data_IF_486078023428
#
_entry.id   IF_486078023428
#
_cell.length_a   1.000
_cell.length_b   1.000
_cell.length_c   1.000
_cell.angle_alpha   90.00
_cell.angle_beta   90.00
_cell.angle_gamma   90.00
#
_symmetry.space_group_name_H-M   'P 1'
#
loop_
_entity.id
_entity.type
_entity.pdbx_description
1 polymer ?
#
# COMPACT_ATOMS: atom_id res chain seq x y z
N UNK A 1 -2.27 -13.52 -19.27
CA UNK A 1 -2.29 -13.15 -17.85
C UNK A 1 -2.59 -14.24 -16.98
N UNK A 2 -2.20 -14.39 -15.99
CA UNK A 2 -2.52 -15.17 -15.10
C UNK A 2 -3.78 -14.45 -13.97
N UNK A 3 -4.73 -14.90 -13.67
CA UNK A 3 -5.94 -14.60 -13.10
C UNK A 3 -5.58 -13.65 -11.36
N UNK A 4 -6.32 -13.11 -11.31
CA UNK A 4 -5.67 -12.39 -10.08
C UNK A 4 -5.67 -13.33 -8.80
N UNK A 5 -4.50 -13.30 -7.84
CA UNK A 5 -4.64 -14.16 -6.40
C UNK A 5 -5.78 -13.49 -5.65
N UNK A 6 -6.36 -12.58 -5.60
CA UNK A 6 -7.42 -11.82 -5.22
C UNK A 6 -8.74 -11.83 -5.80
N UNK A 7 -9.63 -12.69 -5.50
CA UNK A 7 -11.11 -12.66 -6.58
C UNK A 7 -11.81 -11.53 -5.85
N UNK A 8 -11.98 -10.23 -6.30
CA UNK A 8 -12.93 -9.26 -5.76
C UNK A 8 -14.14 -8.89 -6.50
N UNK A 9 -15.08 -9.29 -5.85
CA UNK A 9 -16.44 -8.59 -6.54
C UNK A 9 -16.63 -6.72 -6.48
N UNK A 10 -17.38 -6.38 -7.62
CA UNK A 10 -17.60 -4.89 -7.70
C UNK A 10 -18.20 -4.66 -6.23
N UNK A 11 -17.73 -3.47 -5.72
CA UNK A 11 -18.22 -3.11 -4.21
C UNK A 11 -17.93 -3.77 -2.83
N UNK A 12 -16.68 -5.28 -3.03
CA UNK A 12 -16.34 -5.66 -1.73
C UNK A 12 -16.00 -4.99 -1.07
N UNK A 13 -15.92 -5.60 0.26
CA UNK A 13 -15.66 -4.83 1.73
C UNK A 13 -13.77 -5.25 1.79
N UNK A 14 -13.13 -4.42 1.81
CA UNK A 14 -12.54 -4.53 2.38
C UNK A 14 -12.08 -3.48 3.41
N UNK A 15 -11.15 -4.38 4.50
CA UNK A 15 -11.09 -3.96 5.53
C UNK A 15 -9.25 -3.45 6.22
N UNK A 16 -8.69 -2.76 6.41
CA UNK A 16 -7.11 -2.06 6.48
C UNK A 16 -6.88 -2.31 7.67
N UNK A 17 -6.04 -3.04 8.75
CA UNK A 17 -5.47 -2.87 9.83
C UNK A 17 -4.35 -2.43 9.91
N UNK A 18 -4.04 -1.14 10.51
CA UNK A 18 -3.57 0.33 10.14
C UNK A 18 -3.22 1.14 9.22
N UNK A 19 -4.59 1.46 9.07
CA UNK A 19 -5.05 2.24 7.92
C UNK A 19 -4.10 3.37 8.02
N UNK A 20 -3.74 4.30 8.68
CA UNK A 20 -3.25 5.38 9.25
C UNK A 20 -1.85 5.34 8.60
N UNK A 21 -1.06 4.53 8.48
CA UNK A 21 0.46 4.45 8.10
C UNK A 21 0.17 5.30 6.59
N UNK A 22 1.43 5.47 6.15
CA UNK A 22 1.64 6.36 5.38
C UNK A 22 1.07 5.96 3.98
N UNK A 23 1.67 4.86 3.85
CA UNK A 23 1.05 4.09 2.23
C UNK A 23 0.11 3.31 2.32
N UNK A 24 -0.80 3.00 3.65
CA UNK A 24 -1.78 2.31 4.23
C UNK A 24 -2.70 3.15 3.77
N UNK A 25 -2.54 4.07 4.06
CA UNK A 25 -3.61 5.80 3.55
C UNK A 25 -3.66 5.57 2.20
N UNK A 26 -2.97 5.87 1.73
CA UNK A 26 -2.97 6.17 0.28
C UNK A 26 -3.50 5.04 -0.78
N UNK A 27 -3.49 4.06 0.06
CA UNK A 27 -3.92 2.23 -0.63
C UNK A 27 -5.24 2.43 -0.52
N UNK A 28 -5.63 2.67 0.92
CA UNK A 28 -7.46 3.07 1.22
C UNK A 28 -7.99 3.97 0.17
N UNK A 29 -7.38 5.38 0.25
CA UNK A 29 -7.84 5.92 -0.90
C UNK A 29 -8.21 5.77 -2.66
N UNK A 30 -6.71 4.61 -3.04
CA UNK A 30 -7.24 4.23 -4.39
C UNK A 30 -8.14 3.39 -4.12
N UNK A 31 -7.95 1.81 -3.35
CA UNK A 31 -9.18 0.90 -3.15
C UNK A 31 -10.67 1.54 -3.42
N UNK A 32 -11.10 3.10 -2.47
CA UNK A 32 -12.25 3.70 -2.65
C UNK A 32 -12.13 4.30 -4.10
N UNK A 33 -11.92 4.51 -4.58
CA UNK A 33 -11.69 4.86 -6.09
C UNK A 33 -12.18 4.02 -6.99
N UNK A 34 -11.30 3.30 -6.65
CA UNK A 34 -11.66 1.75 -7.52
C UNK A 34 -13.09 1.22 -7.72
N UNK A 35 -13.88 1.52 -6.03
CA UNK A 35 -15.40 1.28 -6.11
C UNK A 35 -15.04 0.42 -4.36
N UNK A 36 -14.38 -0.47 -4.20
CA UNK A 36 -14.37 -1.14 -2.97
C UNK A 36 -15.31 0.05 -1.45
N UNK A 37 -15.90 -0.72 -0.73
CA UNK A 37 -16.00 -0.62 0.48
C UNK A 37 -14.84 -0.99 1.17
N UNK A 38 -14.43 0.73 1.86
CA UNK A 38 -13.00 0.63 2.75
C UNK A 38 -13.55 1.01 3.76
N UNK A 39 -13.07 0.09 5.32
CA UNK A 39 -12.95 0.76 6.25
C UNK A 39 -11.55 0.17 6.80
N UNK A 40 -10.99 0.67 8.02
CA UNK A 40 -9.63 0.41 8.57
C UNK A 40 -9.99 1.04 9.77
N UNK A 41 -9.01 0.31 10.47
CA UNK A 41 -8.36 0.33 12.20
C UNK A 41 -6.75 0.90 11.82
N UNK A 42 -6.72 1.72 13.23
CA UNK A 42 -5.21 2.37 13.59
C UNK A 42 -5.66 2.94 15.29
N UNK A 43 -4.52 2.84 15.96
CA UNK A 43 -4.32 3.48 17.43
C UNK A 43 -3.73 4.58 17.04
N UNK A 44 -3.30 5.09 15.97
CA UNK A 44 -2.83 6.69 15.57
C UNK A 44 -3.69 7.26 14.47
N UNK A 45 -5.50 7.68 15.30
CA UNK A 45 -5.82 8.24 14.18
C UNK A 45 -5.97 9.77 14.45
N UNK A 46 -5.22 10.60 13.95
CA UNK A 46 -5.19 11.50 14.01
C UNK A 46 -4.72 12.16 12.60
N UNK A 47 -5.18 13.91 12.96
CA UNK A 47 -4.85 14.55 11.24
C UNK A 47 -3.43 14.39 11.09
N UNK A 48 -2.86 14.56 9.93
CA UNK A 48 -3.43 14.63 8.91
C UNK A 48 -4.09 13.65 7.55
N UNK A 49 -3.76 12.55 8.44
CA UNK A 49 -3.88 11.31 7.42
C UNK A 49 -5.65 10.81 7.75
N UNK A 50 -6.40 11.28 9.03
CA UNK A 50 -7.20 10.51 9.71
C UNK A 50 -8.51 11.60 8.73
N UNK A 51 -8.30 12.75 8.81
CA UNK A 51 -9.14 13.84 7.77
C UNK A 51 -9.05 13.41 6.41
N UNK A 52 -8.04 12.88 6.12
CA UNK A 52 -7.91 12.59 4.69
C UNK A 52 -8.84 11.35 4.22
N UNK A 53 -8.44 10.49 4.85
CA UNK A 53 -9.26 9.09 5.33
C UNK A 53 -10.63 9.32 4.95
N UNK A 54 -11.39 9.89 6.29
CA UNK A 54 -12.66 10.48 6.12
C UNK A 54 -13.24 11.31 4.50
N UNK A 55 -12.69 12.40 4.22
CA UNK A 55 -12.91 12.76 3.12
C UNK A 55 -13.29 12.16 1.99
N UNK A 56 -12.36 11.01 2.19
CA UNK A 56 -12.54 9.82 1.21
C UNK A 56 -13.65 8.50 1.01
N UNK A 57 -14.24 9.21 1.99
CA UNK A 57 -15.51 8.14 2.80
C UNK A 57 -14.87 6.76 3.12
N UNK A 58 -13.93 6.77 3.94
CA UNK A 58 -13.32 5.96 4.75
C UNK A 58 -14.15 5.64 6.19
N UNK A 59 -14.58 5.01 6.83
CA UNK A 59 -14.79 4.36 8.20
C UNK A 59 -13.65 3.81 9.24
N UNK A 60 -13.16 4.90 9.40
CA UNK A 60 -11.94 4.29 10.84
C UNK A 60 -12.46 4.19 12.13
N UNK A 61 -12.12 3.34 12.66
CA UNK A 61 -11.92 3.01 14.00
C UNK A 61 -10.53 3.06 14.59
N UNK A 62 -10.92 3.60 16.17
CA UNK A 62 -9.88 3.84 16.96
C UNK A 62 -9.35 2.35 17.62
N UNK A 63 -7.99 2.53 17.69
CA UNK A 63 -7.89 1.01 17.97
C UNK A 63 -7.98 -0.39 17.18
N UNK A 64 -7.87 -1.41 18.12
CA UNK A 64 -7.99 -3.16 17.08
C UNK A 64 -9.12 -3.60 18.20
N UNK A 65 -9.95 -4.17 17.27
CA UNK A 65 -10.52 -4.91 18.18
C UNK A 65 -11.18 -5.97 17.13
N UNK A 66 -11.43 -7.01 17.32
CA UNK A 66 -12.20 -7.79 16.70
C UNK A 66 -13.47 -7.51 16.06
N UNK A 67 -14.75 -6.83 16.70
CA UNK A 67 -15.78 -6.53 16.44
C UNK A 67 -15.65 -5.63 15.19
N UNK A 68 -14.22 -5.13 14.85
CA UNK A 68 -14.11 -4.03 13.91
C UNK A 68 -14.27 -4.94 12.10
N UNK A 69 -14.62 -6.56 12.18
CA UNK A 69 -14.76 -7.05 11.46
C UNK A 69 -15.72 -8.04 11.23
N UNK A 70 -17.05 -7.26 11.91
CA UNK A 70 -18.19 -7.81 11.90
C UNK A 70 -18.95 -6.43 10.89
N UNK A 71 -19.68 -7.06 9.78
CA UNK A 71 -19.61 -8.28 9.14
C UNK A 71 -18.15 -8.27 8.66
N UNK A 72 -18.02 -9.59 8.17
CA UNK A 72 -16.71 -10.26 7.87
C UNK A 72 -16.69 -9.41 6.54
N UNK A 73 -15.78 -8.55 6.37
CA UNK A 73 -14.77 -8.14 5.30
C UNK A 73 -14.55 -9.49 4.06
N UNK A 74 -14.49 -8.77 2.87
CA UNK A 74 -14.46 -9.96 1.39
C UNK A 74 -12.92 -9.96 1.91
N UNK A 75 -11.97 -8.97 1.90
CA UNK A 75 -10.84 -9.22 2.27
C UNK A 75 -10.23 -8.40 3.35
N UNK A 76 -9.51 -8.33 4.25
CA UNK A 76 -8.32 -7.48 5.13
C UNK A 76 -6.76 -7.48 4.33
N UNK A 77 -6.27 -5.81 4.48
CA UNK A 77 -5.06 -5.72 4.14
C UNK A 77 -4.61 -5.46 5.58
N UNK A 78 -3.57 -6.10 5.43
CA UNK A 78 -2.28 -5.91 6.78
C UNK A 78 -1.61 -5.21 6.47
N UNK A 79 -1.11 -4.23 7.22
CA UNK A 79 -0.43 -3.18 7.60
C UNK A 79 1.06 -3.85 8.07
N UNK A 80 2.32 -3.17 7.55
CA UNK A 80 3.74 -3.38 7.91
C UNK A 80 3.72 -3.92 9.32
N UNK A 81 3.82 -2.82 10.19
CA UNK A 81 4.20 -3.51 11.69
C UNK A 81 3.02 -3.81 12.11
N UNK A 82 2.07 -4.50 12.03
CA UNK A 82 1.08 -5.37 11.89
C UNK A 82 1.81 -6.61 12.24
N UNK A 83 1.61 -7.30 13.91
CA UNK A 83 1.99 -8.59 14.24
C UNK A 83 1.13 -9.19 15.20
N UNK A 84 1.62 -10.41 15.46
CA UNK A 84 1.02 -11.48 15.96
C UNK A 84 0.95 -10.77 17.72
N UNK A 85 -0.49 -10.96 18.01
CA UNK A 85 -1.27 -10.66 19.17
C UNK A 85 -2.12 -9.26 19.00
N UNK A 86 -2.15 -8.71 17.35
CA UNK A 86 -2.90 -7.97 17.29
C UNK A 86 -4.42 -8.71 17.07
N UNK A 87 -5.36 -8.12 17.95
CA UNK A 87 -6.66 -8.73 18.11
C UNK A 87 -7.36 -9.07 16.70
N UNK A 88 -7.08 -7.57 15.71
CA UNK A 88 -7.70 -7.88 14.27
C UNK A 88 -6.89 -9.35 13.21
N UNK A 89 -5.37 -9.03 13.33
CA UNK A 89 -4.68 -10.08 13.14
C UNK A 89 -5.33 -11.27 13.42
N UNK A 90 -5.47 -11.89 14.75
CA UNK A 90 -5.67 -13.06 15.59
C UNK A 90 -6.94 -13.23 14.95
N UNK A 91 -7.96 -12.62 15.03
CA UNK A 91 -9.39 -12.98 14.58
C UNK A 91 -9.80 -13.45 13.08
N UNK A 92 -8.98 -12.66 12.25
CA UNK A 92 -8.33 -12.82 10.41
C UNK A 92 -8.10 -14.36 10.39
N UNK A 93 -7.06 -14.66 11.22
CA UNK A 93 -6.01 -16.04 11.67
C UNK A 93 -7.57 -16.97 11.40
N UNK A 94 -7.97 -16.98 12.42
CA UNK A 94 -9.00 -18.38 13.49
C UNK A 94 -10.03 -17.82 12.22
N UNK A 95 -11.11 -16.93 12.09
CA UNK A 95 -11.70 -17.15 10.63
C UNK A 95 -11.51 -17.47 9.33
N UNK A 96 -10.82 -17.69 8.71
CA UNK A 96 -10.38 -17.87 7.94
C UNK A 96 -11.18 -16.23 6.66
N UNK A 97 -10.97 -15.07 7.25
CA UNK A 97 -11.13 -14.32 6.19
C UNK A 97 -10.16 -14.59 5.31
N UNK A 98 -9.78 -14.04 4.17
CA UNK A 98 -8.89 -13.96 2.97
C UNK A 98 -8.02 -12.47 3.52
N UNK A 99 -6.63 -12.50 3.45
CA UNK A 99 -5.65 -11.65 3.70
C UNK A 99 -4.78 -11.65 2.70
N UNK A 100 -4.40 -10.46 2.73
CA UNK A 100 -3.24 -9.99 1.68
C UNK A 100 -2.32 -8.53 2.52
N UNK A 101 -1.21 -8.21 1.93
CA UNK A 101 -0.07 -7.14 2.38
C UNK A 101 -0.65 -6.50 1.17
N UNK A 102 -0.23 -4.88 0.98
CA UNK A 102 0.01 -3.93 0.55
C UNK A 102 0.24 -4.26 -1.09
N UNK A 103 1.82 -4.64 -1.00
CA UNK A 103 2.26 -4.96 -1.97
C UNK A 103 1.44 -6.28 -3.42
N UNK A 104 1.17 -7.35 -2.48
CA UNK A 104 0.50 -8.48 -3.19
C UNK A 104 -1.31 -7.51 -3.84
N UNK A 105 -1.64 -6.75 -2.94
CA UNK A 105 -2.92 -5.89 -3.60
C UNK A 105 -2.44 -5.15 -4.44
N UNK A 106 -1.43 -4.35 -4.08
CA UNK A 106 -1.32 -3.31 -5.54
C UNK A 106 -0.44 -4.20 -6.77
N UNK A 107 -0.20 -5.54 -6.58
CA UNK A 107 0.33 -6.19 -7.76
C UNK A 107 -0.97 -7.14 -8.73
N UNK A 108 -1.99 -7.37 -7.92
CA UNK A 108 -3.39 -8.13 -8.43
C UNK A 108 -4.15 -7.30 -8.56
N UNK A 109 -4.21 -6.28 -8.30
CA UNK A 109 -5.92 -5.36 -8.48
C UNK A 109 -5.19 -4.36 -9.23
N UNK A 110 -3.96 -3.62 -9.61
CA UNK A 110 -3.73 -2.17 -9.81
C UNK A 110 -2.96 -2.50 -11.11
N UNK A 111 -1.77 -3.42 -11.14
CA UNK A 111 -0.75 -4.06 -11.84
C UNK A 111 -0.58 -4.44 -12.82
N UNK A 112 -1.57 -5.18 -13.14
CA UNK A 112 -1.73 -6.53 -14.31
C UNK A 112 -1.71 -6.30 -15.39
N UNK A 113 -2.23 -4.59 -16.20
CA UNK A 113 -2.55 -4.41 -17.19
C UNK A 113 -1.76 -3.20 -17.04
N UNK A 114 -0.34 -3.00 -16.62
CA UNK A 114 0.01 -1.96 -16.21
C UNK A 114 2.00 -2.14 -16.27
N UNK A 115 2.37 -1.00 -16.75
CA UNK A 115 3.81 -1.14 -16.79
C UNK A 115 4.10 -0.47 -14.95
N UNK A 116 4.72 -1.02 -14.31
CA UNK A 116 5.77 -1.22 -13.13
C UNK A 116 6.58 -0.18 -13.02
N UNK A 117 6.77 1.48 -12.53
CA UNK A 117 8.26 2.43 -12.40
C UNK A 117 8.16 2.11 -10.74
N UNK A 118 9.25 1.87 -10.19
CA UNK A 118 9.53 1.84 -8.85
C UNK A 118 10.54 2.59 -8.96
N UNK A 119 10.51 3.36 -7.27
CA UNK A 119 11.59 4.05 -6.74
C UNK A 119 12.11 2.84 -5.26
N UNK A 120 13.30 2.69 -5.65
CA UNK A 120 13.47 2.01 -4.49
C UNK A 120 15.32 3.34 -4.15
N UNK A 121 15.16 2.48 -2.83
CA UNK A 121 16.19 3.27 -2.32
C UNK A 121 16.44 3.60 -0.65
N UNK A 122 17.54 3.77 0.03
CA UNK A 122 17.66 3.72 1.45
C UNK A 122 16.80 5.27 2.12
N UNK A 123 17.29 6.70 1.18
CA UNK A 123 16.80 7.84 1.43
C UNK A 123 15.76 8.17 0.32
N UNK A 124 15.16 9.21 0.11
CA UNK A 124 14.00 9.88 -1.01
C UNK A 124 13.33 9.06 -1.87
N UNK A 125 12.96 8.10 -1.18
CA UNK A 125 12.13 7.72 -1.88
C UNK A 125 10.74 7.96 -2.23
N UNK A 126 9.74 8.90 -1.04
CA UNK A 126 8.40 9.20 -1.26
C UNK A 126 8.52 10.70 -2.42
N UNK A 127 10.07 11.62 -2.27
CA UNK A 127 10.25 12.60 -3.02
C UNK A 127 10.28 12.37 -4.57
N UNK A 128 11.49 11.45 -4.79
CA UNK A 128 11.81 10.82 -6.02
C UNK A 128 10.34 10.23 -6.81
N UNK A 129 9.61 9.30 -6.13
CA UNK A 129 8.26 8.99 -6.66
C UNK A 129 7.10 10.25 -6.81
N UNK A 130 7.34 10.99 -5.81
CA UNK A 130 6.17 11.81 -6.78
C UNK A 130 6.54 12.66 -7.38
N UNK A 131 7.67 13.39 -7.30
CA UNK A 131 8.21 13.73 -8.66
C UNK A 131 8.64 13.21 -9.92
N UNK A 132 8.47 12.00 -10.17
CA UNK A 132 8.35 11.32 -11.20
C UNK A 132 7.52 11.16 -11.70
N UNK A 133 6.05 10.94 -11.23
CA UNK A 133 4.62 11.07 -11.20
C UNK A 133 4.38 12.31 -11.67
N UNK A 134 4.76 13.20 -11.09
CA UNK A 134 4.80 14.82 -11.61
C UNK A 134 5.01 15.09 -13.02
N UNK A 135 6.30 14.47 -13.26
CA UNK A 135 7.04 14.58 -14.62
C UNK A 135 6.21 13.93 -15.82
N UNK A 136 5.94 12.83 -15.55
CA UNK A 136 5.01 12.01 -16.41
C UNK A 136 3.86 12.63 -16.97
N UNK A 137 3.51 13.05 -15.71
CA UNK A 137 1.72 13.85 -15.84
C UNK A 137 1.95 15.18 -16.65
N UNK A 138 3.40 16.18 -16.37
CA UNK A 138 3.22 16.91 -17.02
C UNK A 138 3.38 16.50 -18.62
N UNK A 139 4.73 15.78 -18.96
CA UNK A 139 4.81 15.20 -20.48
C UNK A 139 3.46 14.68 -20.85
N UNK A 140 2.19 14.44 -20.69
CA UNK A 140 1.16 14.34 -20.76
C UNK A 140 0.70 12.62 -20.77
N UNK A 141 1.26 11.90 -20.32
CA UNK A 141 1.60 10.40 -20.15
C UNK A 141 0.25 10.36 -19.14
N UNK A 142 -0.67 10.74 -18.48
CA UNK A 142 -1.32 10.29 -17.61
C UNK A 142 -1.05 8.97 -16.60
N UNK A 143 -0.17 9.13 -15.63
CA UNK A 143 0.53 7.78 -15.50
C UNK A 143 -0.67 7.64 -14.12
N UNK A 144 -0.66 6.35 -13.65
CA UNK A 144 -1.36 6.17 -12.41
C UNK A 144 -0.13 6.21 -11.12
N UNK A 145 -0.58 6.65 -10.39
CA UNK A 145 0.88 6.42 -8.93
C UNK A 145 0.10 5.98 -7.61
N UNK A 146 1.09 5.63 -6.49
CA UNK A 146 0.77 5.55 -5.31
C UNK A 146 2.03 6.31 -4.36
N UNK A 147 1.83 7.52 -3.38
CA UNK A 147 2.82 7.47 -2.90
C UNK A 147 2.41 7.40 -1.81
N UNK A 148 3.43 7.33 -0.62
CA UNK A 148 2.99 7.43 0.79
C UNK A 148 3.37 8.24 1.26
N UNK A 149 2.42 8.87 2.26
CA UNK A 149 1.81 10.40 2.84
C UNK A 149 1.16 10.88 2.32
N UNK A 150 1.08 12.32 1.89
CA UNK A 150 0.47 13.67 1.16
C UNK A 150 1.11 14.68 0.76
N UNK A 151 1.51 14.13 -0.35
CA UNK A 151 2.47 15.02 -0.96
C UNK A 151 1.80 16.18 -1.41
N UNK A 152 2.91 17.33 -1.36
CA UNK A 152 2.07 18.46 -1.37
C UNK A 152 2.36 19.36 -3.21
N UNK A 153 2.91 18.26 -4.45
CA UNK A 153 3.46 18.48 -5.50
C UNK A 153 1.94 17.47 -5.97
N UNK A 154 1.48 17.36 -5.57
CA UNK A 154 0.62 15.65 -6.52
C UNK A 154 -1.09 16.29 -5.94
N UNK A 155 -2.02 16.38 -6.44
CA UNK A 155 -3.49 16.37 -6.04
C UNK A 155 -3.81 15.46 -5.21
N UNK A 156 -3.69 14.47 -5.12
CA UNK A 156 -3.77 13.47 -4.08
C UNK A 156 -2.41 12.53 -4.13
N UNK A 157 -2.29 11.48 -3.39
CA UNK A 157 -1.13 10.34 -2.69
C UNK A 157 -0.91 9.49 -3.63
N UNK A 158 -2.90 9.59 -4.69
CA UNK A 158 -3.05 8.16 -5.28
C UNK A 158 -3.65 8.90 -6.85
N UNK A 159 -3.61 8.04 -7.47
CA UNK A 159 -4.34 8.67 -8.92
C UNK A 159 -4.31 7.09 -9.81
N UNK A 160 -5.66 6.77 -10.72
CA UNK A 160 -5.73 6.04 -11.34
C UNK A 160 -5.68 6.75 -13.06
N UNK A 161 -4.53 6.70 -13.74
CA UNK A 161 -4.51 7.12 -14.79
C UNK A 161 -5.17 6.55 -16.08
N UNK A 162 -4.93 7.34 -17.35
CA UNK A 162 -5.26 6.13 -18.59
C UNK A 162 -3.84 5.57 -19.06
N UNK A 163 -2.63 6.11 -19.17
CA UNK A 163 -1.61 5.76 -19.44
C UNK A 163 -1.32 4.49 -18.61
N UNK A 164 0.23 4.03 -19.41
CA UNK A 164 0.26 2.58 -19.28
C UNK A 164 0.92 2.80 -17.50
N UNK A 165 1.88 3.83 -17.57
CA UNK A 165 3.04 3.28 -16.22
C UNK A 165 2.02 3.90 -15.17
N UNK A 166 2.44 2.57 -14.26
CA UNK A 166 1.91 3.12 -12.60
C UNK A 166 3.36 3.62 -11.81
N UNK A 167 3.69 4.75 -11.26
CA UNK A 167 4.94 5.21 -10.77
C UNK A 167 4.76 4.37 -8.52
N UNK A 168 5.18 3.76 -8.42
CA UNK A 168 4.76 3.38 -6.78
C UNK A 168 6.77 3.38 -6.55
N UNK A 169 6.52 3.58 -4.83
CA UNK A 169 7.89 3.58 -3.93
C UNK A 169 7.63 1.93 -3.79
N UNK A 170 9.21 1.51 -3.97
CA UNK A 170 9.46 0.06 -3.43
C UNK A 170 10.10 0.16 -2.18
N UNK A 171 9.63 -0.44 -1.34
CA UNK A 171 10.41 -1.02 0.23
C UNK A 171 11.59 -1.87 0.06
N UNK A 172 12.60 -1.34 0.65
CA UNK A 172 13.68 -2.29 0.65
C UNK A 172 13.86 -3.35 1.84
N UNK A 173 13.20 -3.26 2.63
CA UNK A 173 12.51 -4.10 3.57
C UNK A 173 11.41 -4.96 3.86
N UNK A 174 11.24 -6.20 4.46
CA UNK A 174 10.53 -7.27 5.27
C UNK A 174 9.32 -6.58 5.36
N UNK A 175 8.10 -7.42 5.65
CA UNK A 175 6.70 -7.22 6.66
C UNK A 175 7.04 -7.69 7.58
N UNK A 176 6.71 -7.67 8.86
CA UNK A 176 6.82 -8.03 10.19
C UNK A 176 6.87 -9.77 10.61
N UNK A 177 5.52 -10.21 9.45
CA UNK A 177 4.72 -11.06 9.90
C UNK A 177 5.20 -12.39 8.93
N UNK A 178 5.17 -11.83 7.38
CA UNK A 178 5.12 -12.46 6.29
C UNK A 178 6.00 -12.64 5.59
N UNK A 179 6.93 -11.56 5.10
CA UNK A 179 7.88 -11.90 4.05
C UNK A 179 8.65 -11.79 4.73
N UNK A 180 10.30 -11.97 4.29
CA UNK A 180 11.54 -11.86 4.48
C UNK A 180 12.41 -11.32 3.52
N UNK A 181 11.82 -10.55 2.61
CA UNK A 181 12.69 -9.83 1.51
C UNK A 181 12.42 -8.73 0.98
N UNK A 182 12.75 -8.28 -0.05
CA UNK A 182 12.32 -6.96 -0.34
C UNK A 182 11.38 -6.72 -1.03
N UNK A 183 10.00 -5.70 -0.60
CA UNK A 183 9.02 -5.39 -1.26
C UNK A 183 8.76 -5.30 -2.63
N UNK A 184 9.68 -4.69 -3.12
CA UNK A 184 9.49 -4.55 -4.59
C UNK A 184 9.46 -5.27 -5.52
N UNK A 185 10.07 -6.37 -4.90
CA UNK A 185 10.16 -7.38 -5.74
C UNK A 185 8.66 -8.01 -6.11
N UNK A 186 7.85 -7.38 -5.05
CA UNK A 186 6.57 -8.10 -5.57
C UNK A 186 6.03 -7.63 -6.82
N UNK A 187 6.67 -6.14 -7.31
CA UNK A 187 5.52 -5.18 -7.81
C UNK A 187 6.37 -6.12 -9.59
N UNK A 188 7.32 -6.60 -9.68
CA UNK A 188 8.35 -7.18 -10.61
C UNK A 188 8.39 -5.99 -11.83
N UNK A 189 9.45 -4.82 -11.46
CA UNK A 189 9.78 -3.33 -12.24
C UNK A 189 9.79 -3.67 -13.24
N UNK A 190 9.11 -2.87 -14.40
CA UNK A 190 9.36 -2.73 -15.77
C UNK A 190 10.67 -1.68 -15.64
N UNK A 191 10.44 -0.66 -14.78
CA UNK A 191 11.70 0.18 -14.68
C UNK A 191 12.02 0.61 -13.32
N UNK A 192 13.44 -0.10 -12.68
CA UNK A 192 13.32 0.26 -11.27
C UNK A 192 14.24 1.59 -11.12
N UNK A 193 13.92 2.52 -10.72
CA UNK A 193 14.89 3.60 -10.05
C UNK A 193 15.77 3.18 -8.71
N UNK A 194 17.20 3.22 -8.69
CA UNK A 194 17.57 3.52 -7.43
C UNK A 194 18.39 4.63 -6.80
N UNK A 195 17.65 5.14 -5.88
CA UNK A 195 18.41 6.47 -5.54
C UNK A 195 19.61 6.54 -5.11
N UNK A 196 19.79 5.67 -3.85
CA UNK A 196 20.82 5.23 -3.17
C UNK A 196 20.73 3.99 -2.56
N UNK A 197 21.65 3.30 -2.02
CA UNK A 197 22.47 2.29 -1.58
C UNK A 197 23.19 2.57 -0.32
N UNK A 198 22.47 2.38 0.86
CA UNK A 198 23.53 2.80 2.20
C UNK A 198 22.82 1.54 3.53
N UNK A 199 23.99 1.66 4.16
CA UNK A 199 23.72 0.50 5.21
C UNK A 199 22.85 0.78 6.26
N UNK A 200 21.26 0.25 6.16
CA UNK A 200 20.12 0.21 6.77
C UNK A 200 19.12 -0.55 7.34
N UNK A 201 18.40 -0.62 8.17
CA UNK A 201 18.06 -1.77 8.41
C UNK A 201 18.59 -3.11 8.86
N UNK A 202 19.33 -2.83 10.01
CA UNK A 202 20.29 -4.01 10.33
C UNK A 202 19.10 -5.10 11.08
N UNK A 203 17.93 -4.92 11.62
CA UNK A 203 17.58 -6.08 11.58
C UNK A 203 17.08 -7.17 10.53
N UNK A 204 17.34 -7.01 9.42
CA UNK A 204 17.17 -7.76 8.42
C UNK A 204 18.52 -8.23 7.60
N UNK A 205 19.06 -7.32 7.36
CA UNK A 205 20.65 -7.28 6.15
C UNK A 205 21.93 -7.07 7.42
N UNK A 206 22.67 -8.10 6.97
CA UNK A 206 24.06 -8.27 7.25
C UNK A 206 25.54 -7.24 7.21
N UNK A 207 24.76 -7.36 5.82
CA UNK A 207 25.73 -6.26 4.89
C UNK A 207 25.73 -5.55 4.03
N UNK A 208 25.74 -4.74 3.52
CA UNK A 208 25.39 -4.04 2.41
C UNK A 208 24.76 -4.33 1.24
N UNK A 209 26.22 -5.39 0.89
CA UNK A 209 25.97 -6.42 -0.18
C UNK A 209 24.53 -7.10 -0.14
N UNK A 210 23.63 -7.16 1.18
CA UNK A 210 22.40 -8.09 1.31
C UNK A 210 21.33 -6.94 1.09
N UNK A 211 21.86 -5.67 0.60
CA UNK A 211 20.36 -4.99 0.25
C UNK A 211 20.25 -4.35 -1.31
#
# INVERSE_FOLDING_TARGET
GEAPLIPLSANAHVHLIAACGTAMGSLAGLLRHRGFRVTGSDTHVYPPMSDFLREEGIDLFSGFDSGHLQPAPDLVVVGNAVSRGNPELEAVLDSGIPYAHLPEVLRDLFLQDRRSLVVTGTHGKTTTTALTAHLLRAAGADPSWLVAGLPRDLPRPYHIGSGDWFVLEGDEYDSACFAKFAKFLFYRPHLLIVNNIEFDHADIYRHLDDI
#
